data_IF_341525886870
#
_entry.id   IF_341525886870
#
_cell.length_a   1.000
_cell.length_b   1.000
_cell.length_c   1.000
_cell.angle_alpha   90.00
_cell.angle_beta   90.00
_cell.angle_gamma   90.00
#
_symmetry.space_group_name_H-M   'P 1'
#
loop_
_entity.id
_entity.type
_entity.pdbx_description
1 polymer ?
#
# COMPACT_ATOMS: atom_id res chain seq x y z
N UNK A 1 -3.91 -4.35 11.99
CA UNK A 1 -2.15 -4.45 12.45
C UNK A 1 -1.50 -3.26 12.09
N UNK A 2 -0.69 -2.74 12.44
CA UNK A 2 0.02 -1.72 12.34
C UNK A 2 0.80 -1.54 10.70
N UNK A 3 0.54 -0.35 9.97
CA UNK A 3 1.28 -0.63 8.63
C UNK A 3 2.72 -0.19 8.60
N UNK A 4 3.76 -0.74 8.35
CA UNK A 4 5.33 -0.35 8.54
C UNK A 4 4.98 0.79 7.14
N UNK A 5 5.75 1.71 7.56
CA UNK A 5 5.78 3.38 6.22
C UNK A 5 7.52 3.92 6.63
N UNK A 6 7.98 3.87 5.65
CA UNK A 6 9.37 4.53 6.08
C UNK A 6 9.35 5.75 4.79
N UNK A 7 10.33 6.77 4.87
CA UNK A 7 10.84 7.44 3.87
C UNK A 7 11.38 6.81 2.67
N UNK A 8 11.01 7.33 1.29
CA UNK A 8 11.02 6.74 -0.13
C UNK A 8 12.16 7.32 -0.30
N UNK A 9 13.10 7.32 0.00
CA UNK A 9 14.75 7.69 -0.70
C UNK A 9 16.03 6.85 -0.07
N UNK A 10 16.85 6.99 -1.46
CA UNK A 10 17.76 6.18 -0.75
C UNK A 10 19.32 6.47 -0.21
N UNK A 11 19.50 7.65 -0.08
CA UNK A 11 20.55 8.25 0.67
C UNK A 11 20.21 7.91 2.18
N UNK A 12 19.11 7.99 3.06
CA UNK A 12 18.32 8.22 4.34
C UNK A 12 17.46 7.38 4.48
N UNK A 13 16.93 7.12 5.45
CA UNK A 13 15.56 6.91 6.33
C UNK A 13 15.42 7.98 6.96
N UNK A 14 14.58 8.89 7.00
CA UNK A 14 14.66 10.07 7.94
C UNK A 14 13.37 9.93 8.17
N UNK A 15 12.66 8.91 8.42
CA UNK A 15 11.51 8.30 9.39
C UNK A 15 11.09 7.19 8.99
N UNK A 16 10.62 6.23 10.45
CA UNK A 16 10.20 4.64 9.82
C UNK A 16 8.87 5.01 11.25
N UNK A 17 7.85 4.74 10.07
CA UNK A 17 6.39 4.74 11.42
C UNK A 17 6.13 3.34 11.08
N UNK A 18 4.52 3.21 12.24
CA UNK A 18 4.34 2.13 11.90
C UNK A 18 2.74 2.23 12.64
N UNK A 19 1.95 3.07 11.84
CA UNK A 19 0.33 3.57 12.06
C UNK A 19 -0.54 2.72 11.54
N UNK A 20 -1.68 3.01 12.72
CA UNK A 20 -2.92 2.32 12.46
C UNK A 20 -3.87 3.24 11.49
N UNK A 21 -4.97 2.89 10.68
CA UNK A 21 -5.60 3.81 10.26
C UNK A 21 -6.49 5.20 11.19
N UNK A 22 -7.15 4.33 12.35
CA UNK A 22 -7.64 5.11 13.66
C UNK A 22 -7.22 6.45 13.57
N UNK A 23 -5.94 6.20 13.86
CA UNK A 23 -5.10 7.92 14.54
C UNK A 23 -4.52 8.37 13.01
N UNK A 24 -3.94 7.87 12.02
CA UNK A 24 -3.01 8.10 10.96
C UNK A 24 -4.05 9.28 10.24
N UNK A 25 -3.53 10.40 10.04
CA UNK A 25 -4.37 11.13 9.06
C UNK A 25 -3.94 10.69 7.55
N UNK A 26 -2.76 10.71 7.23
CA UNK A 26 -2.15 9.51 6.42
C UNK A 26 -2.75 8.76 5.66
N UNK A 27 -2.86 8.00 6.63
CA UNK A 27 -3.45 6.11 6.24
C UNK A 27 -5.04 6.42 6.04
N UNK A 28 -5.73 7.41 6.50
CA UNK A 28 -7.28 7.70 5.96
C UNK A 28 -6.90 8.63 5.16
N UNK A 29 -6.20 9.44 4.67
CA UNK A 29 -6.46 10.14 3.48
C UNK A 29 -6.19 8.96 2.30
N UNK A 30 -5.08 8.02 2.58
CA UNK A 30 -4.97 7.00 1.42
C UNK A 30 -6.01 6.08 1.26
N UNK A 31 -6.67 5.69 2.32
CA UNK A 31 -7.53 4.79 2.68
C UNK A 31 -8.79 5.29 2.14
N UNK A 32 -8.99 6.52 2.02
CA UNK A 32 -10.33 7.53 1.68
C UNK A 32 -10.53 7.56 -0.27
N UNK A 33 -8.82 7.51 -0.59
CA UNK A 33 -9.12 7.73 -2.36
C UNK A 33 -9.90 6.54 -3.08
N UNK A 34 -10.08 7.08 -4.20
CA UNK A 34 -11.02 5.56 -4.83
C UNK A 34 -10.21 4.72 -5.00
N UNK A 35 -8.87 4.98 -5.34
CA UNK A 35 -7.87 3.79 -6.33
C UNK A 35 -6.82 4.42 -5.44
N UNK A 36 -6.61 3.91 -3.84
CA UNK A 36 -5.58 4.02 -2.49
C UNK A 36 -4.14 3.74 -3.19
N UNK A 37 -4.24 2.16 -4.00
CA UNK A 37 -2.53 2.02 -4.80
C UNK A 37 -2.09 3.23 -5.46
N UNK A 38 -2.47 3.81 -6.26
CA UNK A 38 -2.83 4.78 -7.42
C UNK A 38 -1.59 6.09 -6.36
N UNK A 39 -2.11 6.53 -4.99
CA UNK A 39 -2.07 6.98 -4.02
C UNK A 39 -0.50 7.31 -3.52
N UNK A 40 -0.46 5.88 -2.68
CA UNK A 40 0.73 4.99 -2.27
C UNK A 40 0.54 4.15 -2.48
N UNK A 41 2.20 3.19 -2.88
CA UNK A 41 2.07 1.58 -2.65
C UNK A 41 3.38 1.41 -2.27
N UNK A 42 3.55 0.51 -2.08
CA UNK A 42 5.14 -0.55 -2.07
C UNK A 42 5.50 -1.04 -3.40
N UNK A 43 6.43 -1.40 -3.43
CA UNK A 43 7.16 -2.51 -5.14
C UNK A 43 6.32 -3.96 -4.86
N UNK A 44 5.21 -4.44 -4.13
CA UNK A 44 4.57 -5.59 -3.48
C UNK A 44 3.45 -5.44 -3.73
N UNK A 45 2.33 -6.58 -4.04
CA UNK A 45 1.22 -6.96 -4.06
C UNK A 45 1.60 -8.06 -3.36
N UNK A 46 -0.11 -8.54 -2.77
CA UNK A 46 -0.58 -9.69 -1.85
C UNK A 46 -1.36 -10.40 -2.94
N UNK A 47 -0.92 -11.63 -2.81
CA UNK A 47 -1.44 -12.80 -3.76
C UNK A 47 -2.27 -13.66 -2.56
N UNK A 48 -3.04 -14.47 -2.82
CA UNK A 48 -3.49 -15.33 -2.20
C UNK A 48 -3.32 -17.05 -2.83
N UNK A 49 -3.11 -17.64 -2.25
CA UNK A 49 -3.03 -18.83 -2.52
C UNK A 49 -4.21 -19.76 -2.45
N UNK A 50 -5.35 -19.88 -3.27
CA UNK A 50 -6.64 -20.57 -3.11
C UNK A 50 -6.39 -21.95 -2.53
N UNK A 51 -5.54 -22.92 -3.08
CA UNK A 51 -5.45 -24.16 -2.10
C UNK A 51 -5.25 -24.29 -0.71
N UNK A 52 -4.54 -22.90 -0.21
CA UNK A 52 -4.19 -23.15 0.92
C UNK A 52 -5.25 -22.39 1.81
N UNK A 53 -5.83 -21.49 1.30
CA UNK A 53 -6.73 -20.96 1.87
C UNK A 53 -8.23 -21.43 2.09
N UNK A 54 -8.68 -21.12 3.43
CA UNK A 54 -9.52 -21.62 4.59
C UNK A 54 -10.58 -21.19 4.61
N UNK A 55 -10.84 -19.78 3.81
CA UNK A 55 -11.56 -18.69 3.96
C UNK A 55 -12.20 -18.07 5.21
N UNK A 56 -11.00 -17.93 6.13
CA UNK A 56 -11.56 -17.67 7.65
C UNK A 56 -11.77 -16.25 7.86
N UNK A 57 -11.52 -15.43 7.01
CA UNK A 57 -11.74 -14.32 6.99
C UNK A 57 -11.30 -13.28 7.66
N UNK A 58 -10.19 -13.19 8.05
CA UNK A 58 -9.01 -12.39 8.68
C UNK A 58 -8.33 -11.59 8.41
N UNK A 59 -8.04 -12.12 7.18
CA UNK A 59 -7.46 -11.19 6.69
C UNK A 59 -7.94 -9.93 5.61
N UNK A 60 -9.75 -10.01 5.19
CA UNK A 60 -10.27 -9.05 5.33
C UNK A 60 -10.73 -7.91 6.52
N UNK A 61 -10.73 -8.58 7.80
CA UNK A 61 -10.80 -7.72 8.94
C UNK A 61 -9.50 -7.06 9.28
N UNK A 62 -8.65 -7.10 9.03
CA UNK A 62 -7.29 -6.88 9.10
C UNK A 62 -6.89 -5.75 8.42
N UNK A 63 -7.17 -5.51 7.00
CA UNK A 63 -7.01 -4.97 5.85
C UNK A 63 -6.82 -3.62 5.67
N UNK A 64 -5.96 -2.32 6.32
CA UNK A 64 -5.80 -1.17 6.64
C UNK A 64 -6.55 -0.35 5.47
N UNK A 65 -6.30 -1.09 4.27
CA UNK A 65 -7.19 -0.41 2.59
C UNK A 65 -8.66 -1.13 2.50
N UNK A 66 -9.19 -2.17 3.41
CA UNK A 66 -10.53 -2.74 2.82
C UNK A 66 -9.96 -3.44 1.39
N UNK A 67 -8.73 -3.87 0.87
CA UNK A 67 -8.72 -4.40 -0.61
C UNK A 67 -8.86 -6.05 -0.45
N UNK A 68 -9.47 -6.58 0.16
CA UNK A 68 -9.52 -8.04 0.20
C UNK A 68 -10.92 -8.06 0.62
N UNK A 69 -11.37 -9.01 -0.57
CA UNK A 69 -12.93 -9.45 -0.63
C UNK A 69 -13.13 -10.95 -0.27
N UNK A 70 -14.58 -11.18 -0.05
CA UNK A 70 -14.96 -12.95 0.05
C UNK A 70 -15.63 -13.28 -1.32
N UNK A 71 -14.96 -14.15 -2.07
CA UNK A 71 -15.57 -14.55 -3.42
C UNK A 71 -15.52 -15.84 -3.22
N UNK A 72 -16.63 -16.78 -3.48
CA UNK A 72 -16.67 -18.27 -3.27
C UNK A 72 -15.98 -18.46 -2.43
N UNK A 73 -16.05 -18.53 -1.18
CA UNK A 73 -15.65 -18.62 0.65
C UNK A 73 -14.17 -18.40 0.10
N UNK A 74 -13.49 -17.89 -0.91
CA UNK A 74 -12.11 -17.67 -0.62
C UNK A 74 -11.39 -16.36 -0.66
N UNK A 75 -10.54 -16.00 -0.17
CA UNK A 75 -9.93 -13.92 -0.40
C UNK A 75 -9.68 -13.85 -1.56
N UNK A 76 -10.00 -12.80 -1.96
CA UNK A 76 -9.48 -12.66 -3.22
C UNK A 76 -9.18 -10.75 -3.21
N UNK A 77 -7.76 -10.79 -3.73
CA UNK A 77 -6.82 -9.24 -3.22
C UNK A 77 -7.46 -8.23 -4.16
N UNK A 78 -7.82 -7.22 -4.20
CA UNK A 78 -8.09 -6.04 -4.96
C UNK A 78 -7.40 -5.41 -5.17
N UNK A 79 -6.73 -5.11 -7.01
CA UNK A 79 -5.32 -4.16 -6.80
C UNK A 79 -4.88 -2.95 -6.30
N UNK A 80 -6.13 -2.09 -6.69
CA UNK A 80 -6.08 -0.73 -7.16
C UNK A 80 -6.64 -0.53 -5.48
N UNK A 81 -6.77 -1.20 -4.54
CA UNK A 81 -6.66 -0.70 -3.05
C UNK A 81 -5.52 -1.41 -2.22
N UNK A 82 -5.08 -2.38 -2.96
CA UNK A 82 -3.83 -2.76 -2.26
C UNK A 82 -2.08 -2.23 -2.37
N UNK A 83 -1.85 -1.36 -1.40
CA UNK A 83 -0.96 -0.46 -1.06
C UNK A 83 0.85 -1.50 -0.77
N UNK A 84 0.50 -2.73 -0.28
CA UNK A 84 1.14 -3.87 -0.45
C UNK A 84 2.02 -3.88 0.76
N UNK A 85 1.24 -3.50 2.28
CA UNK A 85 1.47 -3.34 3.45
C UNK A 85 2.34 -4.43 4.02
N UNK A 86 1.38 -5.80 3.38
CA UNK A 86 1.57 -6.73 3.95
C UNK A 86 1.40 -7.48 5.21
N UNK A 87 0.48 -6.63 6.09
CA UNK A 87 -0.54 -6.48 6.89
C UNK A 87 -1.37 -8.26 7.10
N UNK A 88 -2.14 -8.30 5.96
CA UNK A 88 -2.96 -9.31 5.53
C UNK A 88 -2.25 -10.89 5.51
N UNK A 89 -1.04 -10.85 5.52
CA UNK A 89 0.00 -12.15 5.21
C UNK A 89 0.60 -12.08 6.00
N UNK A 90 0.71 -11.23 7.05
CA UNK A 90 1.26 -11.30 8.29
C UNK A 90 0.59 -12.07 9.29
N UNK A 91 -0.81 -12.01 9.01
CA UNK A 91 -1.67 -12.64 10.04
C UNK A 91 -2.80 -13.84 9.22
N UNK A 92 -2.47 -14.22 7.90
CA UNK A 92 -3.10 -15.55 7.86
C UNK A 92 -2.10 -16.81 8.39
N UNK A 93 -2.86 -17.49 9.03
CA UNK A 93 -2.62 -18.08 10.14
C UNK A 93 -2.38 -19.81 9.13
N UNK A 94 -3.23 -19.60 7.45
CA UNK A 94 -3.07 -20.80 6.76
C UNK A 94 -2.15 -20.54 5.96
N UNK A 95 -1.13 -19.31 6.06
CA UNK A 95 -0.03 -18.97 5.23
C UNK A 95 -0.44 -18.87 3.99
N UNK A 96 -1.60 -18.65 3.43
CA UNK A 96 -1.96 -18.63 2.30
C UNK A 96 -1.93 -17.61 1.43
N UNK A 97 -1.46 -16.20 2.14
CA UNK A 97 -1.00 -14.85 1.85
C UNK A 97 0.33 -14.55 1.77
N UNK A 98 0.57 -14.03 0.47
CA UNK A 98 2.29 -13.96 0.27
C UNK A 98 2.59 -12.51 -0.58
N UNK A 99 3.66 -11.63 -0.28
CA UNK A 99 3.63 -10.39 -1.02
C UNK A 99 4.82 -10.88 -2.15
N UNK A 100 3.82 -10.37 -3.39
CA UNK A 100 4.52 -10.60 -4.63
C UNK A 100 5.22 -9.11 -5.55
N UNK A 101 5.69 -9.06 -6.12
CA UNK A 101 6.49 -7.97 -6.91
C UNK A 101 5.45 -7.69 -8.09
N UNK A 102 5.35 -6.11 -7.79
CA UNK A 102 4.33 -5.75 -8.86
C UNK A 102 5.03 -5.49 -10.38
N UNK A 103 4.27 -5.15 -10.96
CA UNK A 103 4.52 -5.82 -12.92
C UNK A 103 5.29 -4.22 -12.91
N UNK A 104 5.39 -2.91 -12.29
CA UNK A 104 6.15 -1.90 -12.69
C UNK A 104 7.04 -1.84 -11.24
N UNK A 105 8.29 -2.10 -11.13
CA UNK A 105 8.72 -1.78 -9.67
C UNK A 105 9.54 -0.24 -9.89
N UNK A 106 9.26 0.33 -8.74
CA UNK A 106 10.10 1.97 -8.48
C UNK A 106 10.95 1.91 -7.66
N UNK A 107 11.99 2.39 -8.26
CA UNK A 107 13.49 3.03 -7.43
C UNK A 107 12.82 3.86 -6.32
N UNK A 108 12.77 3.98 -5.36
CA UNK A 108 13.02 5.16 -4.63
C UNK A 108 13.58 6.08 -4.79
N UNK A 109 13.43 7.49 -4.50
CA UNK A 109 14.02 8.80 -5.12
C UNK A 109 15.43 8.79 -4.69
N UNK A 110 16.63 9.43 -5.30
CA UNK A 110 17.56 9.50 -4.55
C UNK A 110 17.85 10.32 -3.01
N UNK A 111 17.15 11.26 -3.10
CA UNK A 111 17.07 12.30 -1.64
C UNK A 111 15.63 12.68 -1.31
N UNK A 112 15.22 13.49 -0.58
CA UNK A 112 14.15 14.14 -0.09
C UNK A 112 13.79 15.19 -1.39
N UNK A 113 15.21 16.14 -1.97
CA UNK A 113 15.13 17.05 -2.68
C UNK A 113 14.51 16.26 -4.04
N UNK A 114 15.02 15.29 -4.52
CA UNK A 114 14.59 14.88 -5.61
C UNK A 114 13.13 14.45 -5.68
N UNK A 115 12.66 13.39 -4.29
CA UNK A 115 11.58 13.73 -4.49
C UNK A 115 10.26 14.52 -4.47
N UNK A 116 10.90 15.95 -4.07
CA UNK A 116 10.32 16.85 -3.77
C UNK A 116 9.62 17.52 -5.24
N UNK A 117 11.04 17.71 -5.72
CA UNK A 117 11.40 18.43 -7.04
C UNK A 117 9.66 17.68 -8.19
N UNK A 118 10.27 16.33 -7.75
CA UNK A 118 9.30 15.73 -8.87
C UNK A 118 8.08 15.80 -8.61
N UNK A 119 7.29 15.45 -7.25
CA UNK A 119 5.92 15.61 -6.88
C UNK A 119 5.75 17.18 -7.26
N UNK A 120 6.36 18.08 -7.00
CA UNK A 120 6.33 19.72 -7.64
C UNK A 120 5.68 19.65 -8.89
N UNK A 121 6.61 18.90 -9.84
CA UNK A 121 6.59 18.93 -11.46
C UNK A 121 5.28 18.43 -12.16
N UNK A 122 4.83 17.21 -11.10
CA UNK A 122 4.00 16.12 -12.00
C UNK A 122 2.92 17.21 -11.31
N UNK A 123 2.59 17.82 -9.94
CA UNK A 123 1.52 18.68 -10.31
C UNK A 123 1.70 20.41 -10.69
N UNK A 124 2.61 20.65 -11.57
CA UNK A 124 2.47 21.73 -12.53
C UNK A 124 2.01 20.87 -13.92
N UNK A 125 2.66 19.92 -14.02
CA UNK A 125 1.93 19.16 -15.58
C UNK A 125 0.51 18.61 -15.08
N UNK A 126 0.11 18.56 -14.28
CA UNK A 126 -1.01 17.97 -14.41
C UNK A 126 -2.01 19.32 -13.61
N UNK A 127 -1.32 20.50 -14.15
CA UNK A 127 -2.41 21.58 -13.59
C UNK A 127 -2.82 22.37 -12.57
N UNK A 128 -2.44 21.96 -11.24
CA UNK A 128 -3.02 22.23 -9.49
C UNK A 128 -2.14 22.67 -9.17
N UNK A 129 -0.69 23.26 -9.83
CA UNK A 129 -0.01 24.70 -9.30
C UNK A 129 0.14 25.59 -10.33
N UNK A 130 -0.17 27.18 -10.68
CA UNK A 130 0.41 27.77 -11.26
C UNK A 130 1.33 27.94 -11.79
N UNK A 131 1.62 28.20 -13.60
CA UNK A 131 3.02 28.38 -13.27
C UNK A 131 3.79 29.67 -13.28
N UNK A 132 3.11 30.63 -12.62
CA UNK A 132 3.93 31.82 -11.94
C UNK A 132 3.78 32.69 -10.75
#
# INVERSE_FOLDING_TARGET
>A
GLVPTVSNTRDRIDFVCNCCVCCCGVLQSVKSATRPSMAAHSNFLARVDEAACVGCGECLRRCPMEAIVQEDDLARVQPDRCIGCGVCAHFCHAEALTMVPRAERREPFENFRALVRRQFEDKIQAGRIGKD
#
